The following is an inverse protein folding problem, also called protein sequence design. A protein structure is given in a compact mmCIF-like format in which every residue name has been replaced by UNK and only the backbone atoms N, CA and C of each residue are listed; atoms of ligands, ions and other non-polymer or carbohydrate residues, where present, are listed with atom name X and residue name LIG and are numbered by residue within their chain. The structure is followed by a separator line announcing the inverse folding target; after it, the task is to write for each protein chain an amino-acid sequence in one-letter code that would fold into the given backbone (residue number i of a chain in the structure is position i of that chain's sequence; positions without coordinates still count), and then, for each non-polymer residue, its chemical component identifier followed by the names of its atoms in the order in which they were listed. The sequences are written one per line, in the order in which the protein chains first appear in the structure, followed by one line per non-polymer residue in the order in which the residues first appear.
data_IF_448171257647
#
_entry.id   IF_448171257647
#
_cell.length_a   1.000
_cell.length_b   1.000
_cell.length_c   1.000
_cell.angle_alpha   90.00
_cell.angle_beta   90.00
_cell.angle_gamma   90.00
#
_symmetry.space_group_name_H-M   'P 1'
#
loop_
_entity.id
_entity.type
_entity.pdbx_description
1 polymer ?
#
# COMPACT_ATOMS: atom_id res chain seq x y z
N UNK A 1 -4.77 -3.77 12.79
CA UNK A 1 -6.01 -3.82 13.47
C UNK A 1 -5.91 -5.74 13.93
N UNK A 2 -5.25 -6.73 13.18
CA UNK A 2 -5.17 -8.38 13.54
C UNK A 2 -4.10 -8.97 12.60
N UNK A 3 -3.67 -9.84 13.37
CA UNK A 3 -2.33 -10.55 12.76
C UNK A 3 -2.85 -12.35 12.63
N UNK A 4 -2.19 -12.79 11.55
CA UNK A 4 -2.62 -14.06 11.12
C UNK A 4 -1.81 -14.80 10.73
N UNK A 5 -0.84 -15.39 11.22
CA UNK A 5 0.29 -15.84 10.22
C UNK A 5 1.48 -14.59 9.22
N UNK A 6 1.62 -14.90 7.95
CA UNK A 6 1.96 -13.57 7.71
C UNK A 6 0.82 -12.27 7.29
N UNK A 7 -0.17 -12.63 7.65
CA UNK A 7 -0.94 -11.59 7.09
C UNK A 7 -1.31 -10.86 8.25
N UNK A 8 -0.74 -9.38 7.81
CA UNK A 8 -1.06 -8.21 9.14
C UNK A 8 -1.82 -7.03 8.22
N UNK A 9 -3.15 -6.66 9.01
CA UNK A 9 -3.76 -5.82 8.51
C UNK A 9 -3.92 -4.79 9.59
N UNK A 10 -3.41 -3.46 8.81
CA UNK A 10 -3.02 -2.15 9.45
C UNK A 10 -4.26 -1.15 8.97
N UNK A 11 -4.84 0.14 10.02
CA UNK A 11 -5.09 1.58 9.29
C UNK A 11 -3.65 2.42 9.28
N UNK A 12 -4.06 3.16 8.64
CA UNK A 12 -2.88 4.00 8.24
C UNK A 12 -3.43 5.59 7.64
N UNK A 13 -2.65 6.63 8.55
CA UNK A 13 -3.84 7.75 7.60
C UNK A 13 -2.91 8.78 8.45
N UNK A 14 -1.72 8.67 6.99
CA UNK A 14 -0.80 9.93 7.52
C UNK A 14 -1.82 11.06 7.56
N UNK A 15 -0.63 12.37 8.05
CA UNK A 15 -0.77 13.96 7.89
C UNK A 15 0.47 14.74 7.46
N UNK A 16 -0.26 15.43 6.81
CA UNK A 16 0.70 16.49 5.74
C UNK A 16 1.69 16.06 4.74
N UNK A 17 2.29 14.81 5.23
CA UNK A 17 3.14 13.94 4.52
C UNK A 17 3.36 12.48 5.30
N UNK A 18 3.81 11.42 4.26
CA UNK A 18 3.99 10.06 4.43
C UNK A 18 5.25 9.94 4.26
N UNK A 19 6.14 9.77 5.66
CA UNK A 19 7.50 9.38 5.62
C UNK A 19 7.75 8.35 5.50
N UNK A 20 6.70 7.07 4.59
CA UNK A 20 7.09 5.47 4.70
C UNK A 20 8.51 5.83 3.87
N UNK A 21 9.01 4.24 4.53
CA UNK A 21 10.56 3.85 3.62
C UNK A 21 10.14 2.11 3.17
N UNK A 22 10.72 2.06 1.81
CA UNK A 22 10.26 0.61 1.27
C UNK A 22 10.40 -0.95 2.61
N UNK A 23 9.14 -1.65 2.05
CA UNK A 23 8.72 -2.26 3.16
C UNK A 23 9.11 -3.60 2.67
N UNK A 24 9.74 -4.87 3.78
CA UNK A 24 10.31 -6.05 3.16
C UNK A 24 9.92 -7.24 2.85
N UNK A 25 8.04 -6.86 2.95
CA UNK A 25 7.02 -7.71 2.24
C UNK A 25 6.21 -7.04 1.43
N UNK A 26 5.15 -7.80 0.49
CA UNK A 26 4.26 -7.65 -0.38
C UNK A 26 3.01 -6.77 0.27
N UNK A 27 2.50 -5.36 0.13
CA UNK A 27 1.29 -4.68 0.78
C UNK A 27 0.29 -4.82 0.11
N UNK A 28 -1.11 -4.47 0.10
CA UNK A 28 -2.26 -3.43 -0.41
C UNK A 28 -2.45 -3.09 0.42
N UNK A 29 -3.15 -1.86 -0.24
CA UNK A 29 -3.93 -0.68 0.05
C UNK A 29 -5.18 -0.58 -0.34
N UNK A 30 -5.99 -0.60 0.88
CA UNK A 30 -7.46 -0.67 0.43
C UNK A 30 -7.92 0.78 0.10
N UNK A 31 -8.61 1.78 -0.18
CA UNK A 31 -8.52 2.87 0.66
C UNK A 31 -10.13 3.39 0.74
N UNK A 32 -10.17 3.99 2.19
CA UNK A 32 -11.25 3.90 2.95
C UNK A 32 -11.79 5.43 2.40
N UNK A 33 -11.22 6.55 2.60
CA UNK A 33 -11.59 7.90 2.42
C UNK A 33 -10.49 8.44 1.70
N UNK A 34 -11.22 9.82 1.61
CA UNK A 34 -9.63 10.76 0.73
C UNK A 34 -9.42 10.28 -0.61
N UNK A 35 -8.57 11.71 -0.89
CA UNK A 35 -7.92 11.37 -2.38
C UNK A 35 -6.65 11.35 -2.48
N UNK A 36 -5.39 11.27 -3.07
CA UNK A 36 -4.72 11.68 -3.46
C UNK A 36 -3.80 11.05 -4.81
N UNK A 37 -2.02 11.40 -4.70
CA UNK A 37 -1.24 10.95 -5.83
C UNK A 37 -0.35 9.36 -4.72
N UNK A 38 -1.01 8.74 -5.79
CA UNK A 38 0.27 7.61 -5.22
C UNK A 38 1.30 7.37 -6.03
N UNK A 39 2.90 7.25 -5.46
CA UNK A 39 3.87 6.68 -6.18
C UNK A 39 4.10 6.31 -5.84
N UNK A 40 4.65 5.05 -6.63
CA UNK A 40 4.31 3.01 -6.45
C UNK A 40 6.10 3.41 -7.84
N UNK A 41 7.41 3.12 -7.28
CA UNK A 41 8.43 3.20 -7.83
C UNK A 41 8.51 4.36 -8.62
N UNK A 42 8.73 4.14 -10.37
CA UNK A 42 8.27 5.35 -11.04
C UNK A 42 6.93 5.98 -11.66
N UNK A 43 6.17 4.75 -11.54
CA UNK A 43 4.34 5.21 -11.68
C UNK A 43 3.69 6.24 -10.85
N UNK A 44 3.10 7.01 -11.10
CA UNK A 44 2.20 8.02 -10.21
C UNK A 44 0.87 8.26 -11.12
N UNK A 45 0.05 7.88 -9.94
CA UNK A 45 -1.89 7.73 -10.39
C UNK A 45 -2.07 8.42 -9.37
N UNK A 46 -3.22 8.91 -9.59
CA UNK A 46 -4.52 9.44 -8.14
C UNK A 46 -5.20 8.14 -8.01
N UNK A 47 -5.81 8.44 -6.55
CA UNK A 47 -6.54 7.65 -6.13
C UNK A 47 -8.23 8.06 -5.57
N UNK A 48 -8.75 7.48 -5.05
CA UNK A 48 -10.01 7.93 -4.48
C UNK A 48 -10.61 6.71 -3.80
N UNK A 49 -11.58 6.88 -3.00
CA UNK A 49 -11.85 5.68 -1.97
C UNK A 49 -12.49 4.74 -3.12
N UNK A 50 -12.11 3.22 -2.18
CA UNK A 50 -12.38 2.07 -3.10
C UNK A 50 -11.17 1.88 -3.64
N UNK A 51 -10.47 2.31 -4.21
CA UNK A 51 -8.88 1.95 -4.90
C UNK A 51 -8.22 0.95 -4.35
N UNK A 52 -7.82 0.03 -4.98
CA UNK A 52 -7.17 -1.00 -4.09
C UNK A 52 -5.66 -0.90 -4.84
N UNK A 53 -4.51 -0.59 -3.92
CA UNK A 53 -2.94 -0.06 -5.07
C UNK A 53 -1.97 -1.22 -4.05
N UNK A 54 -1.53 -1.93 -4.87
CA UNK A 54 -0.46 -3.16 -4.60
C UNK A 54 0.69 -2.73 -4.43
N UNK A 55 1.75 -2.65 -3.86
CA UNK A 55 3.14 -2.47 -3.64
C UNK A 55 4.44 -3.52 -3.50
N UNK A 56 4.67 -4.34 -4.44
CA UNK A 56 5.36 -5.40 -4.38
C UNK A 56 6.98 -5.16 -3.35
N UNK A 57 7.50 -6.07 -2.27
CA UNK A 57 8.30 -5.64 -1.61
C UNK A 57 9.60 -5.37 -2.15
N UNK A 58 9.90 -4.33 -1.47
CA UNK A 58 11.34 -3.11 -1.74
C UNK A 58 10.70 -2.20 -2.35
N UNK A 59 9.99 -2.25 -2.86
CA UNK A 59 9.33 -1.33 -3.80
C UNK A 59 9.07 0.47 -3.32
N UNK A 60 10.15 0.94 -3.46
CA UNK A 60 10.10 2.75 -2.92
C UNK A 60 8.23 3.05 -3.41
N UNK A 61 7.56 3.70 -2.17
CA UNK A 61 6.31 3.80 -2.64
C UNK A 61 5.73 5.16 -0.93
N UNK A 62 4.70 5.76 -1.61
CA UNK A 62 4.39 6.84 -1.21
C UNK A 62 2.71 7.71 -1.21
N UNK A 63 2.47 7.97 -0.18
CA UNK A 63 0.96 9.11 -0.71
C UNK A 63 1.92 10.42 -0.90
N UNK A 64 1.23 11.34 -1.41
CA UNK A 64 1.28 12.67 -2.08
C UNK A 64 0.61 13.61 -2.51
N UNK A 65 -0.03 14.74 -1.77
CA UNK A 65 -1.20 15.50 -2.27
C UNK A 65 -2.44 15.27 -1.67
N UNK A 66 -2.17 13.78 -0.59
CA UNK A 66 -3.58 13.92 -0.21
C UNK A 66 -4.28 14.67 0.76
N UNK A 67 -5.92 14.40 0.95
CA UNK A 67 -6.78 14.93 1.62
C UNK A 67 -6.78 14.56 2.90
N UNK A 68 -7.10 15.81 3.46
CA UNK A 68 -6.95 15.59 5.06
C UNK A 68 -7.74 14.64 6.13
N UNK A 69 -9.01 13.80 5.25
CA UNK A 69 -9.39 12.70 5.20
C UNK A 69 -9.37 11.48 5.11
N UNK A 70 -8.07 11.19 4.51
CA UNK A 70 -7.30 10.36 4.07
C UNK A 70 -6.73 8.90 5.22
N UNK A 71 -7.72 7.95 4.68
CA UNK A 71 -7.19 6.59 5.43
C UNK A 71 -7.39 5.54 4.56
N UNK A 72 -6.53 4.53 4.50
CA UNK A 72 -6.52 3.04 4.40
C UNK A 72 -6.38 2.64 5.15
N UNK A 73 -6.83 0.97 4.72
CA UNK A 73 -6.11 -0.22 5.17
C UNK A 73 -5.01 -0.27 4.60
N UNK A 74 -4.21 -1.27 5.07
CA UNK A 74 -2.75 -1.68 4.89
C UNK A 74 -2.81 -3.19 5.03
N UNK A 75 -2.56 -3.59 3.95
CA UNK A 75 -2.47 -5.71 4.67
C UNK A 75 -1.08 -5.89 3.89
N UNK A 76 -0.22 -5.99 4.64
CA UNK A 76 1.00 -7.14 4.80
C UNK A 76 1.13 -8.64 4.34
N UNK A 77 1.90 -9.18 3.54
CA UNK A 77 1.41 -10.81 4.34
C UNK A 77 2.82 -11.02 2.83
N UNK A 78 2.23 -12.75 2.94
CA UNK A 78 3.45 -13.21 2.70
C UNK A 78 5.35 -13.00 3.47
N UNK A 79 5.78 -13.70 2.23
CA UNK A 79 7.38 -13.87 3.40
C UNK A 79 8.07 -12.74 2.89
N UNK A 80 9.25 -12.66 3.94
CA UNK A 80 10.15 -11.47 3.36
C UNK A 80 10.45 -11.52 2.56
N UNK A 81 10.68 -10.30 1.40
CA UNK A 81 11.43 -10.18 0.22
C UNK A 81 10.27 -9.96 -0.75
N UNK A 82 8.93 -10.48 -0.52
CA UNK A 82 7.81 -11.24 -1.20
C UNK A 82 7.85 -12.24 -1.78
N UNK A 83 6.81 -12.77 -2.12
CA UNK A 83 6.12 -13.58 -2.91
C UNK A 83 6.72 -13.77 -4.11
N UNK A 84 6.95 -15.02 -4.50
CA UNK A 84 7.43 -15.23 -6.57
C UNK A 84 6.28 -14.71 -7.24
N UNK A 85 6.18 -13.81 -8.21
CA UNK A 85 5.53 -14.00 -9.04
C UNK A 85 5.11 -14.81 -10.11
N UNK A 86 3.60 -15.07 -9.78
CA UNK A 86 3.11 -16.27 -10.77
C UNK A 86 3.43 -16.09 -11.86
N UNK A 87 3.18 -17.22 -12.56
CA UNK A 87 3.54 -17.28 -13.89
C UNK A 87 1.96 -18.01 -14.04
N UNK A 88 1.33 -16.61 -14.72
CA UNK A 88 -0.11 -17.15 -15.60
C UNK A 88 -0.50 -17.08 -17.37
N UNK A 89 0.57 -17.85 -17.60
CA UNK A 89 0.56 -18.17 -19.15
C UNK A 89 -0.26 -18.96 -19.30
N UNK A 90 -0.29 -20.03 -18.31
CA UNK A 90 -1.69 -20.79 -18.77
C UNK A 90 -3.19 -20.28 -18.74
#
# INVERSE_FOLDING_TARGET
VFEHGTLDVEVYAPRGRDPQTPHTRDEVYVVMTGTGTFVNGDVRFRFGPGDVLFVPAGVEHRFEDFSDDFVTWVVFYGPEGGEAATDRSA
#
